data_IF_709119661913
#
_entry.id   IF_709119661913
#
_cell.length_a   1.000
_cell.length_b   1.000
_cell.length_c   1.000
_cell.angle_alpha   90.00
_cell.angle_beta   90.00
_cell.angle_gamma   90.00
#
_symmetry.space_group_name_H-M   'P 1'
#
loop_
_entity.id
_entity.type
_entity.pdbx_description
1 polymer ?
#
# COMPACT_ATOMS: atom_id res chain seq x y z
N UNK A 1 9.59 10.03 -22.81
CA UNK A 1 8.23 10.32 -23.05
C UNK A 1 7.47 9.81 -21.98
N UNK A 2 6.98 10.73 -21.31
CA UNK A 2 6.84 10.68 -19.86
C UNK A 2 5.33 9.48 -19.94
N UNK A 3 5.11 7.97 -19.35
CA UNK A 3 4.07 7.84 -19.99
C UNK A 3 3.36 8.18 -18.26
N UNK A 4 2.15 8.89 -18.87
CA UNK A 4 1.41 9.34 -17.71
C UNK A 4 0.50 8.05 -16.89
N UNK A 5 1.04 7.63 -15.73
CA UNK A 5 0.25 6.93 -14.82
C UNK A 5 -1.37 7.11 -14.94
N UNK A 6 -2.04 6.13 -15.16
CA UNK A 6 -3.35 6.41 -15.63
C UNK A 6 -4.21 6.12 -14.25
N UNK A 7 -4.62 7.16 -13.83
CA UNK A 7 -5.71 7.97 -12.62
C UNK A 7 -6.74 7.90 -13.70
N UNK A 8 -7.55 6.39 -13.02
CA UNK A 8 -9.24 6.41 -13.32
C UNK A 8 -10.39 7.51 -12.60
N UNK A 9 -11.42 8.09 -13.08
CA UNK A 9 -12.23 9.00 -12.67
C UNK A 9 -13.05 8.32 -11.47
N UNK A 10 -13.30 7.34 -11.55
CA UNK A 10 -13.87 5.98 -10.80
C UNK A 10 -12.95 6.08 -9.18
N UNK A 11 -12.04 6.53 -9.04
CA UNK A 11 -11.17 6.36 -7.50
C UNK A 11 -11.94 7.74 -6.98
N UNK A 12 -12.00 9.27 -7.83
CA UNK A 12 -12.14 10.27 -7.10
C UNK A 12 -13.77 10.34 -6.22
N UNK A 13 -14.81 9.25 -6.96
CA UNK A 13 -16.09 9.30 -6.28
C UNK A 13 -15.87 8.31 -4.85
N UNK A 14 -14.89 6.90 -4.86
CA UNK A 14 -15.00 6.12 -3.86
C UNK A 14 -14.64 7.14 -2.62
N UNK A 15 -13.27 7.96 -3.11
CA UNK A 15 -12.42 8.79 -2.13
C UNK A 15 -13.02 9.87 -1.39
N UNK A 16 -13.82 10.36 -2.28
CA UNK A 16 -14.58 11.49 -1.30
C UNK A 16 -15.81 10.73 -0.57
N UNK A 17 -16.23 9.62 -0.59
CA UNK A 17 -17.14 8.69 0.18
C UNK A 17 -16.14 8.72 1.61
N UNK A 18 -15.47 8.15 1.22
CA UNK A 18 -14.21 7.07 2.40
C UNK A 18 -13.65 8.31 3.00
N UNK A 19 -12.97 10.05 2.71
CA UNK A 19 -13.20 10.59 3.37
C UNK A 19 -14.68 11.21 4.24
N UNK A 20 -15.16 11.36 3.76
CA UNK A 20 -16.31 11.98 4.75
C UNK A 20 -16.97 10.99 5.37
N UNK A 21 -16.96 9.78 5.41
CA UNK A 21 -17.38 8.59 6.41
C UNK A 21 -16.24 8.49 7.41
N UNK A 22 -14.68 8.85 7.18
CA UNK A 22 -13.84 8.71 7.87
C UNK A 22 -14.07 9.80 9.17
N UNK A 23 -14.08 10.85 8.45
CA UNK A 23 -14.55 12.25 8.92
C UNK A 23 -15.26 11.91 10.25
N UNK A 24 -16.72 11.64 9.82
CA UNK A 24 -17.35 11.05 10.43
C UNK A 24 -17.21 10.21 12.09
N UNK A 25 -16.71 9.01 11.24
CA UNK A 25 -16.66 7.90 12.34
C UNK A 25 -15.21 8.37 13.09
N UNK A 26 -14.33 8.57 12.58
CA UNK A 26 -12.95 9.06 13.49
C UNK A 26 -12.32 10.25 12.85
N UNK A 27 -12.63 11.36 13.92
CA UNK A 27 -12.75 12.66 13.73
C UNK A 27 -11.49 12.98 14.34
N UNK A 28 -10.52 12.36 15.03
CA UNK A 28 -9.23 12.39 15.39
C UNK A 28 -8.22 12.03 14.62
N UNK A 29 -8.64 11.53 13.72
CA UNK A 29 -7.79 10.69 12.45
C UNK A 29 -7.51 12.10 11.83
N UNK A 30 -8.03 13.55 11.45
CA UNK A 30 -8.52 13.93 10.08
C UNK A 30 -7.37 14.70 9.76
N UNK A 31 -6.42 14.67 10.74
CA UNK A 31 -4.77 15.40 10.47
C UNK A 31 -3.80 14.75 9.88
N UNK A 32 -4.09 13.25 10.24
CA UNK A 32 -3.54 12.39 9.36
C UNK A 32 -4.13 11.93 7.60
N UNK A 33 -5.05 12.35 8.01
CA UNK A 33 -6.17 11.64 6.82
C UNK A 33 -5.23 12.62 5.63
N UNK A 34 -5.38 13.97 6.02
CA UNK A 34 -5.06 15.53 5.07
C UNK A 34 -3.78 15.23 4.42
N UNK A 35 -2.55 14.76 6.02
CA UNK A 35 -1.45 14.38 6.16
C UNK A 35 -0.80 13.38 4.71
N UNK A 36 -1.62 12.52 4.79
CA UNK A 36 -1.95 11.30 3.57
C UNK A 36 -2.44 11.59 2.04
N UNK A 37 -2.76 12.64 1.55
CA UNK A 37 -2.98 12.81 0.94
C UNK A 37 -2.71 14.30 0.22
N UNK A 38 -0.97 14.78 0.18
CA UNK A 38 -0.70 16.04 0.12
C UNK A 38 -0.09 15.58 -1.00
N UNK A 39 0.25 16.79 -2.05
CA UNK A 39 0.89 16.45 -3.24
C UNK A 39 2.32 15.57 -3.12
N UNK A 40 3.11 16.04 -2.06
CA UNK A 40 4.18 15.21 -1.83
C UNK A 40 4.49 13.76 -1.92
N UNK A 41 3.17 12.88 -1.06
CA UNK A 41 2.89 11.93 -0.83
C UNK A 41 2.26 11.65 -2.21
N UNK A 42 1.51 11.84 -2.82
CA UNK A 42 0.98 11.49 -4.99
C UNK A 42 2.63 11.65 -5.07
N UNK A 43 3.11 12.69 -5.33
CA UNK A 43 4.38 12.93 -6.50
C UNK A 43 5.43 11.45 -6.15
N UNK A 44 5.71 11.01 -4.71
CA UNK A 44 6.17 10.00 -4.03
C UNK A 44 5.70 8.59 -4.54
N UNK A 45 4.39 8.19 -4.67
CA UNK A 45 4.03 7.42 -5.44
C UNK A 45 4.06 7.14 -6.57
N UNK A 46 4.23 8.25 -7.50
CA UNK A 46 3.87 8.45 -9.07
C UNK A 46 5.47 8.45 -9.11
N UNK A 47 6.35 8.22 -8.39
CA UNK A 47 7.92 8.30 -8.50
C UNK A 47 7.95 7.09 -8.22
N UNK A 48 7.96 6.36 -7.64
CA UNK A 48 7.67 4.77 -7.47
C UNK A 48 7.60 3.78 -8.30
N UNK A 49 6.27 3.87 -8.78
CA UNK A 49 5.56 3.43 -10.05
C UNK A 49 6.76 3.44 -11.16
N UNK A 50 6.44 5.06 -11.47
CA UNK A 50 7.28 5.04 -12.75
C UNK A 50 8.94 4.18 -12.60
N UNK A 51 9.58 4.57 -11.52
CA UNK A 51 10.96 3.58 -11.34
C UNK A 51 10.69 2.10 -11.54
N UNK A 52 9.46 1.58 -10.64
CA UNK A 52 8.91 -0.18 -10.57
C UNK A 52 8.87 -0.17 -12.67
N UNK A 53 8.38 0.66 -13.51
CA UNK A 53 8.16 0.48 -14.41
C UNK A 53 9.15 0.54 -15.73
N UNK A 54 10.08 1.07 -15.44
CA UNK A 54 11.87 0.99 -15.63
C UNK A 54 12.25 -0.32 -15.61
N UNK A 55 12.21 -1.07 -14.88
CA UNK A 55 12.83 -2.31 -13.93
C UNK A 55 12.27 -3.36 -14.78
N UNK A 56 11.40 -3.05 -15.76
CA UNK A 56 10.98 -4.58 -16.66
C UNK A 56 10.94 -5.66 -15.79
N UNK A 57 10.69 -5.18 -14.07
CA UNK A 57 10.00 -6.37 -13.68
C UNK A 57 8.38 -7.27 -13.50
N UNK A 58 8.45 -8.46 -13.68
CA UNK A 58 6.86 -9.04 -13.36
C UNK A 58 6.85 -9.50 -12.14
N UNK A 59 5.83 -9.22 -11.29
CA UNK A 59 5.82 -9.20 -9.87
C UNK A 59 3.73 -9.03 -9.98
N UNK A 60 3.23 -10.29 -8.64
CA UNK A 60 2.13 -9.90 -9.25
C UNK A 60 1.36 -10.14 -7.70
N UNK A 61 2.25 -10.56 -6.29
CA UNK A 61 1.88 -10.60 -5.25
C UNK A 61 2.60 -9.44 -4.15
N UNK A 62 2.24 -8.78 -4.08
CA UNK A 62 2.78 -7.56 -3.48
C UNK A 62 2.65 -7.15 -2.03
N UNK A 63 3.29 -7.24 -1.16
CA UNK A 63 3.57 -6.66 0.74
C UNK A 63 3.89 -5.22 0.61
N UNK A 64 3.10 -4.63 0.62
CA UNK A 64 2.94 -2.95 1.54
C UNK A 64 3.44 -3.02 2.95
N UNK A 65 4.78 -2.39 3.47
CA UNK A 65 5.12 -2.74 4.66
C UNK A 65 5.35 -1.03 5.01
N UNK A 66 4.34 -0.93 6.37
CA UNK A 66 3.77 0.62 6.90
C UNK A 66 3.11 1.27 5.59
N UNK A 67 2.38 0.63 5.12
CA UNK A 67 1.32 1.16 3.91
C UNK A 67 0.01 2.10 4.26
N UNK A 68 0.45 2.45 5.44
CA UNK A 68 -0.59 2.69 6.25
C UNK A 68 -2.38 2.90 6.12
N UNK A 69 -2.95 4.53 5.18
CA UNK A 69 -3.85 3.82 4.41
C UNK A 69 -4.39 3.26 3.33
N UNK A 70 -3.02 3.01 2.82
CA UNK A 70 -2.69 2.48 1.02
C UNK A 70 -3.72 3.62 0.11
N UNK A 71 -4.01 4.14 0.17
CA UNK A 71 -5.23 4.83 -0.34
C UNK A 71 -4.52 4.97 -1.82
N UNK A 72 -2.80 6.08 -1.80
CA UNK A 72 -2.72 6.02 -3.45
C UNK A 72 -1.76 4.86 -3.91
N UNK A 73 -1.22 4.22 -3.53
CA UNK A 73 -0.23 3.34 -4.12
C UNK A 73 -0.98 1.99 -4.66
N UNK A 74 -1.89 1.40 -3.77
CA UNK A 74 -3.04 0.66 -4.48
C UNK A 74 -3.62 0.61 -5.24
N UNK A 75 -4.40 1.56 -5.91
CA UNK A 75 -4.73 2.23 -6.81
C UNK A 75 -3.86 2.38 -8.33
N UNK A 76 -3.01 3.12 -7.93
CA UNK A 76 -1.94 3.10 -9.00
C UNK A 76 -0.83 1.73 -9.22
N UNK A 77 -0.93 1.06 -8.44
CA UNK A 77 -0.35 -0.52 -8.52
C UNK A 77 -0.92 -0.95 -9.47
N UNK A 78 -2.43 -1.35 -9.35
CA UNK A 78 -3.62 -2.23 -10.15
C UNK A 78 -3.43 -1.63 -11.51
N UNK A 79 -3.55 -0.57 -11.70
CA UNK A 79 -3.76 0.60 -13.36
C UNK A 79 -2.63 0.04 -13.92
N UNK A 80 -1.06 0.07 -13.21
CA UNK A 80 -0.12 0.11 -13.88
C UNK A 80 0.44 -1.50 -13.96
N UNK A 81 0.42 -2.36 -13.35
CA UNK A 81 0.67 -3.77 -13.11
C UNK A 81 -0.18 -4.67 -12.96
N UNK A 82 0.04 -5.85 -13.29
CA UNK A 82 -0.96 -7.17 -13.61
C UNK A 82 -0.90 -7.68 -11.94
N UNK A 83 -1.10 -7.25 -11.36
CA UNK A 83 -1.33 -7.78 -9.63
C UNK A 83 -2.48 -8.35 -9.28
N UNK A 84 -2.17 -10.01 -9.13
CA UNK A 84 -3.11 -10.60 -8.41
C UNK A 84 -3.71 -9.83 -7.13
N UNK A 85 -2.63 -9.61 -5.94
CA UNK A 85 -3.13 -9.29 -4.59
C UNK A 85 -2.22 -8.61 -4.15
N UNK A 86 -2.67 -7.45 -3.34
CA UNK A 86 -1.68 -6.26 -2.91
C UNK A 86 -2.20 -7.04 -1.23
N UNK A 87 -0.97 -6.93 -0.36
CA UNK A 87 -1.38 -7.68 1.77
C UNK A 87 -0.83 -5.88 1.76
N UNK A 88 -1.30 -5.32 2.86
CA UNK A 88 -1.20 -3.88 3.04
C UNK A 88 -0.72 -4.19 5.15
N UNK A 89 0.41 -4.31 5.31
CA UNK A 89 0.95 -4.33 6.80
C UNK A 89 1.38 -3.30 7.47
N UNK A 90 0.38 -2.37 8.51
CA UNK A 90 0.70 -1.92 9.45
C UNK A 90 0.13 -2.38 11.02
N UNK A 91 0.61 -1.62 12.14
CA UNK A 91 0.87 -2.02 13.39
C UNK A 91 -0.19 -0.87 13.81
N UNK A 92 -1.06 -0.01 12.78
CA UNK A 92 -1.85 0.99 13.28
C UNK A 92 -3.61 0.25 12.93
N UNK A 93 -4.53 -0.10 14.14
CA UNK A 93 -5.54 -0.59 13.51
C UNK A 93 -6.59 0.19 13.10
N UNK A 94 -6.61 1.41 13.12
CA UNK A 94 -7.48 2.34 12.65
C UNK A 94 -6.64 2.18 11.05
N UNK A 95 -5.34 2.32 11.03
CA UNK A 95 -4.83 2.09 9.54
C UNK A 95 -5.78 1.20 9.10
N UNK A 96 -5.63 -0.09 9.38
CA UNK A 96 -6.87 -0.81 8.86
C UNK A 96 -7.93 -0.90 8.06
N UNK A 97 -8.82 0.05 9.47
CA UNK A 97 -10.22 0.32 9.23
C UNK A 97 -9.98 1.23 7.40
N UNK A 98 -9.44 2.32 7.71
CA UNK A 98 -9.23 3.09 6.81
C UNK A 98 -9.08 2.97 5.51
N UNK A 99 -8.02 2.02 5.84
CA UNK A 99 -7.63 1.27 4.26
C UNK A 99 -8.33 0.74 3.46
N UNK A 100 -9.51 0.28 4.19
CA UNK A 100 -10.59 -0.77 3.68
C UNK A 100 -11.79 0.26 2.98
N UNK A 101 -12.18 1.35 3.54
CA UNK A 101 -12.80 2.48 2.97
C UNK A 101 -12.45 2.74 1.81
N UNK A 102 -10.85 3.50 1.68
CA UNK A 102 -10.42 3.99 0.26
C UNK A 102 -10.40 2.70 -0.78
N UNK A 103 -9.97 1.81 0.02
CA UNK A 103 -9.86 0.10 -1.08
C UNK A 103 -10.79 -0.75 -1.23
N UNK A 104 -12.59 -0.28 -0.87
CA UNK A 104 -13.35 -1.10 -0.80
C UNK A 104 -13.58 -2.06 -2.56
N UNK A 105 -13.06 -1.41 -3.56
CA UNK A 105 -13.50 -2.13 -4.90
C UNK A 105 -12.38 -2.95 -4.87
N UNK A 106 -11.32 -2.88 -4.37
CA UNK A 106 -10.17 -3.72 -4.15
C UNK A 106 -10.29 -5.32 -3.22
N UNK A 107 -11.00 -4.85 -2.47
CA UNK A 107 -11.46 -5.60 -1.02
C UNK A 107 -12.33 -6.24 -1.41
N UNK A 108 -13.55 -5.69 -2.07
CA UNK A 108 -14.69 -6.64 -2.68
C UNK A 108 -14.35 -7.70 -3.77
N UNK A 109 -12.95 -7.82 -4.27
CA UNK A 109 -12.72 -8.45 -5.74
C UNK A 109 -11.97 -9.67 -4.87
N UNK A 110 -11.16 -9.47 -3.75
CA UNK A 110 -10.38 -9.97 -2.95
C UNK A 110 -8.76 -10.31 -3.54
N UNK A 111 -8.97 -8.75 -3.75
CA UNK A 111 -7.32 -8.20 -4.29
C UNK A 111 -6.50 -7.31 -3.39
N UNK A 112 -7.23 -7.04 -1.85
CA UNK A 112 -6.60 -6.19 -0.76
C UNK A 112 -7.11 -6.70 0.09
N UNK A 113 -5.84 -6.68 0.84
CA UNK A 113 -5.98 -7.02 2.30
C UNK A 113 -5.24 -6.52 3.87
N UNK A 114 -5.75 -5.80 4.36
CA UNK A 114 -4.88 -4.93 5.78
C UNK A 114 -5.10 -5.68 6.47
N UNK A 115 -3.62 -6.02 6.97
CA UNK A 115 -3.04 -6.66 7.93
C UNK A 115 -2.49 -6.50 9.46
N UNK A 116 -3.64 -6.14 10.69
CA UNK A 116 -2.55 -5.33 11.95
C UNK A 116 -1.75 -6.21 12.19
N UNK A 117 -0.68 -6.00 12.10
CA UNK A 117 0.74 -6.34 12.87
C UNK A 117 1.51 -5.90 12.39
N UNK A 118 2.67 -6.05 13.47
CA UNK A 118 3.90 -5.88 13.34
C UNK A 118 4.81 -7.05 12.45
N UNK A 119 5.38 -6.32 10.96
CA UNK A 119 5.77 -7.65 10.44
C UNK A 119 7.59 -7.94 10.53
N UNK A 120 7.91 -7.49 11.65
CA UNK A 120 9.50 -7.62 12.17
C UNK A 120 8.99 -8.64 13.50
N UNK A 121 7.99 -9.02 14.23
CA UNK A 121 8.02 -9.55 15.14
C UNK A 121 7.51 -11.19 15.32
N UNK A 122 6.29 -11.29 14.31
CA UNK A 122 5.79 -12.68 14.75
C UNK A 122 4.87 -13.07 13.46
N UNK A 123 4.57 -12.47 12.39
CA UNK A 123 4.00 -13.35 11.44
C UNK A 123 5.22 -13.73 10.07
N UNK A 124 6.29 -14.38 10.49
CA UNK A 124 6.89 -14.57 9.60
C UNK A 124 6.38 -15.75 8.70
N UNK A 125 5.57 -16.81 9.47
CA UNK A 125 4.82 -17.95 8.67
C UNK A 125 3.94 -17.29 7.48
N UNK A 126 3.10 -16.61 8.02
CA UNK A 126 2.44 -15.47 7.14
C UNK A 126 3.01 -14.96 6.00
N UNK A 127 3.94 -14.66 6.27
CA UNK A 127 4.32 -13.76 5.12
C UNK A 127 5.23 -14.70 4.61
N UNK A 128 5.98 -15.70 4.88
CA UNK A 128 6.08 -16.83 3.56
C UNK A 128 5.57 -17.45 3.33
N UNK A 129 4.34 -18.04 3.46
CA UNK A 129 3.00 -18.83 3.15
C UNK A 129 2.46 -17.68 1.86
N UNK A 130 2.51 -16.63 2.06
CA UNK A 130 2.03 -15.50 1.47
C UNK A 130 2.51 -15.35 0.00
N UNK A 131 3.66 -16.04 -0.48
CA UNK A 131 4.70 -15.53 -1.58
C UNK A 131 5.11 -14.61 -2.29
N UNK A 132 5.07 -13.59 -1.67
CA UNK A 132 5.17 -12.26 -1.69
C UNK A 132 6.44 -12.06 -3.03
N UNK A 133 6.47 -11.48 -4.34
CA UNK A 133 7.64 -11.37 -5.11
C UNK A 133 7.57 -9.91 -5.26
N UNK A 134 7.09 -8.98 -4.54
CA UNK A 134 7.56 -7.80 -4.59
C UNK A 134 7.39 -6.75 -3.34
N UNK A 135 8.03 -6.56 -2.59
CA UNK A 135 7.62 -5.78 -1.14
C UNK A 135 7.99 -3.97 -1.17
N UNK A 136 6.97 -3.34 -0.39
CA UNK A 136 7.66 -1.68 -0.81
C UNK A 136 7.18 -1.08 0.16
N UNK A 137 8.17 -0.63 0.97
CA UNK A 137 7.92 -0.07 2.38
C UNK A 137 8.54 1.41 1.88
N UNK A 138 7.06 1.86 2.36
CA UNK A 138 6.65 3.64 2.03
C UNK A 138 7.17 4.38 3.61
N UNK A 139 7.68 3.89 4.73
CA UNK A 139 7.89 4.10 5.69
C UNK A 139 9.03 3.93 6.61
N UNK A 140 9.59 3.91 5.70
CA UNK A 140 11.17 3.61 6.17
C UNK A 140 12.31 4.32 7.45
N UNK A 141 11.53 5.58 7.40
CA UNK A 141 12.25 6.53 8.33
C UNK A 141 11.79 6.23 9.93
N UNK A 142 10.61 5.93 10.23
CA UNK A 142 9.75 4.93 10.99
C UNK A 142 9.76 3.42 11.66
N UNK A 143 10.54 2.90 10.94
CA UNK A 143 10.66 1.56 11.67
C UNK A 143 12.45 1.08 11.39
N UNK A 144 12.11 -0.37 11.67
CA UNK A 144 13.45 -0.84 12.05
C UNK A 144 14.27 -0.74 10.23
N UNK A 145 15.43 -1.07 9.93
CA UNK A 145 16.50 -0.92 8.62
C UNK A 145 15.41 -1.90 7.84
N UNK A 146 15.23 -2.29 6.44
CA UNK A 146 15.24 -2.62 5.44
C UNK A 146 15.74 -4.21 5.16
N UNK A 147 17.02 -3.90 5.59
CA UNK A 147 18.39 -4.94 5.98
C UNK A 147 18.04 -6.19 6.73
N UNK A 148 17.23 -6.06 7.94
CA UNK A 148 16.40 -6.52 8.50
C UNK A 148 15.78 -7.54 7.75
N UNK A 149 14.57 -7.34 7.33
CA UNK A 149 13.30 -7.66 6.89
C UNK A 149 14.26 -8.52 5.74
N UNK A 150 14.91 -7.87 4.66
CA UNK A 150 15.79 -9.00 4.24
C UNK A 150 16.60 -10.14 4.44
N UNK A 151 17.29 -10.09 5.43
CA UNK A 151 17.89 -11.06 6.48
C UNK A 151 17.02 -12.16 6.52
N UNK A 152 15.61 -11.50 7.14
CA UNK A 152 14.70 -12.91 7.45
C UNK A 152 14.05 -13.37 6.06
N UNK A 153 14.21 -12.71 4.71
CA UNK A 153 13.46 -13.39 4.04
C UNK A 153 14.47 -13.01 2.67
N UNK A 154 15.46 -14.02 2.32
CA UNK A 154 16.84 -13.84 1.80
C UNK A 154 16.58 -14.52 0.15
N UNK A 155 15.13 -14.98 0.16
CA UNK A 155 14.50 -15.30 -1.30
C UNK A 155 13.75 -14.29 -2.40
N UNK A 156 13.72 -13.54 -1.29
CA UNK A 156 13.04 -12.22 -2.12
C UNK A 156 13.65 -11.32 -2.99
N UNK A 157 13.05 -11.53 -4.49
CA UNK A 157 13.66 -11.12 -5.69
C UNK A 157 14.20 -9.47 -5.83
N UNK A 158 12.90 -8.68 -5.13
CA UNK A 158 12.72 -7.05 -5.40
C UNK A 158 12.35 -6.66 -3.67
N UNK A 159 13.12 -5.67 -3.93
CA UNK A 159 13.09 -4.74 -2.50
C UNK A 159 12.70 -3.42 -2.83
#
# INVERSE_FOLDING_TARGET
>A
MVEYIKYTPELSGNWSRAWSETQKQRPWQSRRLLDSATTSQLQGKLWLVNELNKLDLKFSNVCLVGGWFAQLITPLLFDNFNINFIHNWDIDPDAKQISYKFNRRYKHQNKYVAITSNIFEKSWSKFRDSNYDLIINTSCEHMYPMKKLKELNPDLKAW
#
